data_IF_182129100894
#
_entry.id   IF_182129100894
#
_cell.length_a   1.000
_cell.length_b   1.000
_cell.length_c   1.000
_cell.angle_alpha   90.00
_cell.angle_beta   90.00
_cell.angle_gamma   90.00
#
_symmetry.space_group_name_H-M   'P 1'
#
loop_
_entity.id
_entity.type
_entity.pdbx_description
1 polymer ?
#
# COMPACT_ATOMS: atom_id res chain seq x y z
N UNK A 1 -50.69 -30.61 -30.45
CA UNK A 1 -51.73 -29.28 -29.90
C UNK A 1 -50.67 -28.04 -29.93
N UNK A 2 -51.03 -27.25 -30.99
CA UNK A 2 -52.24 -25.84 -31.37
C UNK A 2 -52.51 -25.43 -29.92
N UNK A 3 -52.35 -24.26 -29.43
CA UNK A 3 -52.30 -22.98 -30.19
C UNK A 3 -52.17 -22.00 -29.06
N UNK A 4 -51.40 -20.66 -29.67
CA UNK A 4 -50.72 -19.77 -30.51
C UNK A 4 -50.18 -18.66 -30.32
N UNK A 5 -50.29 -17.50 -30.79
CA UNK A 5 -49.06 -16.51 -30.81
C UNK A 5 -50.02 -15.35 -30.80
N UNK A 6 -49.90 -13.92 -29.65
CA UNK A 6 -50.16 -13.10 -30.11
C UNK A 6 -49.15 -11.84 -30.35
N UNK A 7 -49.17 -11.48 -31.73
CA UNK A 7 -48.13 -9.91 -31.46
C UNK A 7 -49.42 -8.58 -30.88
N UNK A 8 -47.93 -7.94 -31.02
CA UNK A 8 -48.54 -6.22 -30.35
C UNK A 8 -47.42 -5.54 -30.92
N UNK A 9 -47.38 -4.48 -32.08
CA UNK A 9 -46.58 -3.70 -32.46
C UNK A 9 -46.47 -2.70 -32.05
N UNK A 10 -46.24 -1.80 -32.44
CA UNK A 10 -46.22 0.13 -32.03
C UNK A 10 -45.96 0.54 -30.42
N UNK A 11 -45.63 1.65 -30.33
CA UNK A 11 -45.16 2.83 -31.79
C UNK A 11 -44.07 3.90 -30.52
N UNK A 12 -42.99 4.32 -32.38
CA UNK A 12 -42.01 5.50 -32.04
C UNK A 12 -42.94 6.78 -31.86
N UNK A 13 -42.21 7.39 -30.37
CA UNK A 13 -42.25 8.55 -30.37
C UNK A 13 -41.31 9.24 -29.98
N UNK A 14 -40.48 9.83 -30.70
CA UNK A 14 -39.12 10.90 -30.50
C UNK A 14 -39.96 11.98 -29.85
N UNK A 15 -39.15 12.57 -28.82
CA UNK A 15 -39.14 13.97 -27.88
C UNK A 15 -37.75 14.85 -27.51
N UNK A 16 -37.56 15.46 -29.00
CA UNK A 16 -36.47 16.38 -28.70
C UNK A 16 -36.74 17.72 -28.25
N UNK A 17 -36.41 17.62 -26.99
CA UNK A 17 -36.70 19.14 -25.97
C UNK A 17 -35.34 19.51 -25.78
N UNK A 18 -35.30 20.56 -26.73
CA UNK A 18 -34.23 22.08 -26.71
C UNK A 18 -34.66 23.25 -25.78
N UNK A 19 -33.43 23.57 -25.06
CA UNK A 19 -32.98 24.67 -24.79
C UNK A 19 -33.88 25.16 -23.15
N UNK A 20 -33.56 26.65 -22.85
CA UNK A 20 -32.69 27.83 -23.17
C UNK A 20 -31.22 27.32 -21.78
N UNK A 21 -30.51 27.67 -22.49
CA UNK A 21 -29.79 29.03 -22.67
C UNK A 21 -29.57 30.04 -21.26
N UNK A 22 -29.34 30.40 -20.53
CA UNK A 22 -29.29 30.97 -19.59
C UNK A 22 -28.15 32.67 -19.92
N UNK A 23 -28.49 33.39 -19.97
CA UNK A 23 -27.50 34.59 -20.72
C UNK A 23 -26.24 35.45 -19.55
N UNK A 24 -25.42 35.72 -20.71
CA UNK A 24 -24.24 36.88 -20.34
C UNK A 24 -24.85 37.30 -19.50
N UNK A 25 -24.29 38.20 -18.51
CA UNK A 25 -24.11 39.49 -18.15
C UNK A 25 -23.35 40.79 -19.03
N UNK A 26 -23.67 41.75 -19.64
CA UNK A 26 -22.86 42.24 -20.66
C UNK A 26 -21.36 42.86 -20.27
N UNK A 27 -20.68 43.31 -20.50
CA UNK A 27 -19.47 43.92 -20.66
C UNK A 27 -19.57 45.39 -21.34
N UNK A 28 -19.10 46.70 -21.15
CA UNK A 28 -18.79 47.66 -21.61
C UNK A 28 -17.56 48.71 -21.21
N UNK A 29 -16.94 49.24 -21.86
CA UNK A 29 -15.62 50.12 -21.84
C UNK A 29 -15.04 50.16 -20.81
N UNK A 30 -13.65 49.57 -21.37
CA UNK A 30 -11.85 50.13 -21.64
C UNK A 30 -10.83 50.07 -21.92
N UNK A 31 -10.89 50.19 -22.81
CA UNK A 31 -9.27 49.66 -23.98
C UNK A 31 -8.10 49.96 -23.48
N UNK A 32 -7.18 48.55 -22.99
CA UNK A 32 -5.71 49.23 -23.65
C UNK A 32 -5.05 47.57 -23.68
N UNK A 33 -4.32 47.69 -24.68
CA UNK A 33 -3.37 46.11 -24.88
C UNK A 33 -2.15 46.11 -24.37
N UNK A 34 -2.23 44.71 -23.87
CA UNK A 34 -0.60 44.15 -23.41
C UNK A 34 -0.85 42.69 -23.21
N UNK A 35 0.41 42.17 -23.73
CA UNK A 35 0.88 40.85 -23.41
C UNK A 35 -0.18 39.79 -23.28
N UNK A 36 0.22 38.98 -24.36
CA UNK A 36 0.02 37.26 -24.15
C UNK A 36 0.40 37.03 -22.87
N UNK A 37 0.06 36.03 -21.96
CA UNK A 37 -0.10 35.70 -21.08
C UNK A 37 -0.60 34.21 -21.06
N UNK A 38 -0.40 33.04 -21.70
CA UNK A 38 -0.31 31.14 -21.52
C UNK A 38 -0.69 31.25 -20.35
N UNK A 39 -2.46 30.27 -20.35
CA UNK A 39 -2.77 29.72 -19.18
C UNK A 39 -2.21 28.66 -18.80
N UNK A 40 -1.45 28.67 -17.69
CA UNK A 40 -0.61 27.62 -17.17
C UNK A 40 -1.67 26.63 -17.31
N UNK A 41 -1.77 25.42 -18.13
CA UNK A 41 -2.14 24.30 -17.62
C UNK A 41 -2.10 23.65 -15.62
N UNK A 42 -2.79 24.14 -15.54
CA UNK A 42 -3.05 23.12 -13.99
C UNK A 42 -2.84 22.00 -13.78
N UNK A 43 -1.22 21.31 -13.73
CA UNK A 43 -0.35 19.71 -13.32
C UNK A 43 -1.36 20.17 -12.10
N UNK A 44 -2.36 19.05 -11.99
CA UNK A 44 -2.85 18.71 -10.50
C UNK A 44 -1.36 17.47 -10.65
N UNK A 45 -0.65 17.91 -10.10
CA UNK A 45 0.18 17.92 -8.97
C UNK A 45 -0.19 16.45 -8.00
N UNK A 46 -0.37 15.10 -8.46
CA UNK A 46 -0.30 14.03 -7.46
C UNK A 46 0.69 13.94 -6.73
N UNK A 47 0.53 15.01 -5.78
CA UNK A 47 1.91 14.79 -4.80
C UNK A 47 1.57 12.90 -3.73
N UNK A 48 0.67 12.69 -4.36
CA UNK A 48 1.05 10.77 -3.89
C UNK A 48 2.53 10.84 -4.52
N UNK A 49 3.52 10.97 -3.29
CA UNK A 49 5.16 10.92 -3.33
C UNK A 49 4.92 9.16 -3.12
N UNK A 50 4.82 8.61 -4.18
CA UNK A 50 5.36 7.53 -4.85
C UNK A 50 7.16 7.29 -4.17
N UNK A 51 7.12 6.79 -2.87
CA UNK A 51 8.65 6.78 -2.15
C UNK A 51 9.20 5.69 -3.76
N UNK A 52 10.06 6.48 -4.61
CA UNK A 52 10.90 6.00 -5.60
C UNK A 52 11.32 4.80 -5.19
N UNK A 53 11.86 3.95 -6.33
CA UNK A 53 12.12 2.73 -5.99
C UNK A 53 14.30 3.08 -5.78
N UNK A 54 14.76 3.78 -4.99
CA UNK A 54 15.18 3.81 -4.25
C UNK A 54 15.81 2.62 -3.87
N UNK A 55 16.09 1.87 -4.37
CA UNK A 55 17.29 0.27 -3.67
C UNK A 55 17.40 1.30 -2.46
N UNK A 56 17.53 0.16 -1.31
CA UNK A 56 18.41 0.53 -0.51
C UNK A 56 19.67 0.84 -0.47
N UNK A 57 20.94 1.99 -0.71
CA UNK A 57 22.05 1.96 -0.63
C UNK A 57 22.58 1.48 0.20
N UNK A 58 23.10 0.09 0.08
CA UNK A 58 23.65 -0.63 0.66
C UNK A 58 24.92 -0.54 1.66
N UNK A 59 25.41 0.58 1.35
CA UNK A 59 26.63 1.47 1.91
C UNK A 59 26.31 2.37 3.04
N UNK A 60 25.01 1.69 3.42
CA UNK A 60 24.54 2.56 4.44
C UNK A 60 23.99 1.85 5.41
N UNK A 61 23.70 0.12 5.25
CA UNK A 61 23.37 -0.52 5.91
C UNK A 61 24.04 -0.98 6.94
N UNK A 62 23.72 -1.54 8.17
CA UNK A 62 24.55 -1.83 9.28
C UNK A 62 25.67 -3.24 8.76
N UNK A 63 25.16 -4.03 7.69
CA UNK A 63 25.81 -4.42 7.10
C UNK A 63 25.71 -4.46 5.85
N UNK A 64 26.93 -3.90 4.84
CA UNK A 64 26.71 -3.67 3.60
C UNK A 64 26.96 -4.89 2.81
N UNK A 65 27.68 -6.28 3.08
CA UNK A 65 27.72 -7.03 2.35
C UNK A 65 26.79 -8.19 2.46
N UNK A 66 26.09 -8.52 3.07
CA UNK A 66 24.23 -8.94 3.42
C UNK A 66 23.88 -8.25 3.08
N UNK A 67 23.71 -7.01 2.69
CA UNK A 67 22.73 -5.79 2.21
C UNK A 67 22.60 -6.16 0.78
N UNK A 68 24.06 -6.29 0.28
CA UNK A 68 24.45 -6.44 -1.40
C UNK A 68 24.35 -7.86 -1.99
N UNK A 69 24.22 -8.41 -1.36
CA UNK A 69 24.32 -10.58 -1.39
C UNK A 69 22.50 -10.41 -1.62
N UNK A 70 21.90 -9.90 -0.59
CA UNK A 70 20.23 -9.80 -0.62
C UNK A 70 19.40 -8.87 -1.91
N UNK A 71 19.83 -8.37 -2.37
CA UNK A 71 19.87 -7.37 -3.77
C UNK A 71 20.26 -8.53 -4.55
N UNK A 72 21.26 -9.45 -4.69
CA UNK A 72 21.36 -9.69 -6.21
C UNK A 72 20.81 -10.92 -5.96
N UNK A 73 20.83 -11.74 -4.78
CA UNK A 73 19.70 -13.04 -5.32
C UNK A 73 18.64 -12.22 -5.27
N UNK A 74 17.81 -11.17 -4.89
CA UNK A 74 16.47 -10.93 -5.66
C UNK A 74 16.54 -10.44 -7.10
N UNK A 75 17.67 -10.09 -7.88
CA UNK A 75 17.89 -9.55 -8.95
C UNK A 75 17.71 -10.71 -9.81
N UNK A 76 18.66 -11.93 -9.22
CA UNK A 76 18.67 -13.02 -9.66
C UNK A 76 17.33 -14.24 -9.85
N UNK A 77 16.61 -13.96 -8.60
CA UNK A 77 15.18 -14.44 -8.84
C UNK A 77 14.25 -13.95 -9.40
N UNK A 78 14.23 -12.63 -9.75
CA UNK A 78 13.61 -11.88 -10.75
C UNK A 78 13.77 -12.21 -12.73
N UNK A 79 15.05 -12.24 -12.37
CA UNK A 79 15.85 -12.64 -13.67
C UNK A 79 15.15 -14.19 -14.13
N UNK A 80 15.40 -15.08 -13.31
CA UNK A 80 14.73 -16.45 -13.64
C UNK A 80 13.06 -16.26 -13.77
N UNK A 81 12.69 -16.14 -12.86
CA UNK A 81 11.27 -15.57 -13.09
C UNK A 81 10.70 -15.07 -14.34
N UNK A 82 11.84 -14.08 -14.77
CA UNK A 82 11.49 -13.39 -16.10
C UNK A 82 10.98 -14.31 -17.54
N UNK A 83 12.31 -15.29 -17.09
CA UNK A 83 12.55 -15.76 -18.41
C UNK A 83 11.64 -17.56 -18.60
N UNK A 84 11.19 -17.83 -17.02
CA UNK A 84 10.27 -18.59 -16.86
C UNK A 84 8.80 -17.90 -17.33
N UNK A 85 8.67 -16.85 -17.21
CA UNK A 85 7.76 -16.19 -17.56
C UNK A 85 7.76 -15.14 -18.63
N UNK A 86 8.47 -15.37 -19.69
CA UNK A 86 9.02 -14.38 -20.92
C UNK A 86 7.69 -14.39 -22.28
N UNK A 87 6.74 -15.15 -22.46
CA UNK A 87 6.07 -15.61 -22.93
C UNK A 87 4.45 -15.19 -23.20
N UNK A 88 4.15 -15.06 -21.45
CA UNK A 88 3.16 -14.12 -20.67
C UNK A 88 3.56 -13.15 -21.14
N UNK A 89 1.34 -12.66 -21.19
CA UNK A 89 1.80 -11.02 -21.13
C UNK A 89 0.58 -10.37 -19.76
N UNK A 90 0.19 -9.58 -19.84
CA UNK A 90 -1.15 -9.10 -18.90
C UNK A 90 -0.96 -9.59 -17.90
N UNK A 91 -2.61 -10.14 -17.02
CA UNK A 91 -2.85 -11.04 -16.29
C UNK A 91 -2.02 -12.13 -16.11
N UNK A 92 -1.40 -12.78 -16.64
CA UNK A 92 -1.17 -14.39 -16.40
C UNK A 92 0.58 -13.73 -16.32
N UNK A 93 0.80 -12.82 -17.23
CA UNK A 93 2.81 -12.65 -16.61
C UNK A 93 2.86 -12.03 -15.07
N UNK A 94 1.51 -11.49 -14.55
CA UNK A 94 1.55 -11.12 -13.09
C UNK A 94 1.08 -11.84 -12.51
N UNK A 95 0.48 -13.34 -12.72
CA UNK A 95 0.30 -14.50 -12.08
C UNK A 95 1.75 -15.07 -12.21
N UNK A 96 2.07 -15.65 -13.23
CA UNK A 96 3.24 -16.67 -13.57
C UNK A 96 4.68 -15.93 -12.62
N UNK A 97 4.59 -14.48 -13.13
CA UNK A 97 5.55 -13.68 -11.92
C UNK A 97 5.46 -14.15 -10.51
N UNK A 98 4.31 -14.16 -10.23
CA UNK A 98 3.71 -14.45 -8.72
C UNK A 98 4.48 -15.52 -7.86
N UNK A 99 3.94 -16.51 -8.83
CA UNK A 99 4.27 -18.31 -8.13
C UNK A 99 5.58 -18.46 -8.88
N UNK A 100 6.39 -17.59 -9.52
CA UNK A 100 7.77 -17.85 -10.10
C UNK A 100 8.55 -17.44 -8.56
N UNK A 101 8.68 -15.88 -8.35
CA UNK A 101 8.96 -15.45 -7.21
C UNK A 101 9.18 -16.33 -6.06
N UNK A 102 7.70 -17.51 -5.65
CA UNK A 102 7.86 -17.79 -4.27
C UNK A 102 8.54 -19.48 -4.25
N UNK A 103 8.16 -19.67 -5.90
CA UNK A 103 8.90 -20.86 -5.65
C UNK A 103 10.54 -20.56 -5.54
N UNK A 104 11.54 -19.67 -6.70
CA UNK A 104 12.72 -19.12 -6.44
C UNK A 104 13.19 -18.71 -4.92
N UNK A 105 12.38 -18.86 -3.92
CA UNK A 105 12.89 -18.21 -2.56
C UNK A 105 12.92 -19.49 -2.09
N UNK A 106 14.52 -19.59 -1.54
CA UNK A 106 15.46 -20.96 -0.43
C UNK A 106 14.76 -20.27 0.75
N UNK A 107 13.77 -21.22 1.02
CA UNK A 107 13.58 -21.07 2.69
C UNK A 107 13.99 -20.75 3.56
N UNK A 108 15.27 -22.07 3.28
CA UNK A 108 16.42 -22.50 4.56
C UNK A 108 17.44 -21.29 4.41
N UNK A 109 17.61 -20.55 3.42
CA UNK A 109 18.41 -19.27 3.46
C UNK A 109 17.88 -17.95 4.14
N UNK A 110 16.32 -18.34 4.39
CA UNK A 110 15.15 -17.00 4.75
C UNK A 110 15.47 -17.16 6.70
N UNK A 111 15.33 -16.01 7.36
CA UNK A 111 15.90 -16.01 8.76
C UNK A 111 14.72 -16.73 8.98
N UNK A 112 13.76 -16.92 8.48
CA UNK A 112 12.42 -17.78 9.20
C UNK A 112 12.23 -18.68 8.24
N UNK A 113 12.82 -19.80 8.47
CA UNK A 113 12.46 -20.83 7.57
C UNK A 113 10.91 -21.43 7.71
N UNK A 114 10.27 -21.41 8.75
CA UNK A 114 9.27 -22.06 9.01
C UNK A 114 8.29 -21.64 8.38
N UNK A 115 8.21 -20.16 8.96
CA UNK A 115 7.29 -19.01 8.20
C UNK A 115 7.39 -18.85 6.93
N UNK A 116 9.04 -18.93 6.10
CA UNK A 116 8.66 -19.24 4.75
C UNK A 116 7.96 -19.62 4.03
N UNK A 117 7.99 -21.22 4.40
CA UNK A 117 7.30 -22.44 3.70
C UNK A 117 6.31 -22.64 4.35
N UNK A 118 5.40 -21.84 5.70
CA UNK A 118 3.68 -21.69 5.35
C UNK A 118 3.31 -20.50 4.61
N UNK A 119 4.12 -19.52 4.50
CA UNK A 119 4.23 -18.33 3.01
C UNK A 119 3.57 -18.97 2.12
N UNK A 120 4.26 -19.80 1.41
CA UNK A 120 4.73 -20.52 0.14
C UNK A 120 3.28 -21.74 0.06
N UNK A 121 2.85 -22.29 1.07
CA UNK A 121 1.84 -23.01 1.30
C UNK A 121 0.34 -22.30 1.04
N UNK A 122 0.39 -20.95 2.32
CA UNK A 122 -0.99 -20.07 2.18
C UNK A 122 -0.96 -19.23 0.76
N UNK A 123 0.31 -19.01 -0.09
CA UNK A 123 0.60 -18.53 -1.63
C UNK A 123 -0.25 -19.61 -2.81
N UNK A 124 -0.17 -20.85 -2.55
CA UNK A 124 -0.48 -21.91 -3.20
C UNK A 124 -2.12 -21.56 -2.99
N UNK A 125 -2.20 -21.86 -2.02
CA UNK A 125 -4.16 -21.90 -1.61
C UNK A 125 -4.53 -20.96 -1.91
N UNK A 126 -3.83 -19.80 -1.88
CA UNK A 126 -4.79 -18.26 -2.22
C UNK A 126 -4.37 -17.96 -3.61
N UNK A 127 -3.73 -18.83 -4.73
CA UNK A 127 -3.37 -18.20 -5.69
C UNK A 127 -4.28 -17.67 -6.48
N UNK A 128 -5.45 -18.53 -6.78
CA UNK A 128 -6.67 -17.92 -7.46
C UNK A 128 -7.63 -16.55 -7.41
N UNK A 129 -7.44 -16.35 -6.01
CA UNK A 129 -7.82 -14.84 -5.33
C UNK A 129 -7.00 -13.68 -6.33
N UNK A 130 -7.72 -12.89 -6.73
CA UNK A 130 -7.24 -11.47 -7.27
C UNK A 130 -6.78 -10.37 -5.59
N UNK A 131 -6.02 -9.39 -5.90
CA UNK A 131 -5.88 -8.03 -5.37
C UNK A 131 -6.17 -7.89 -4.11
N UNK A 132 -7.29 -7.46 -3.42
CA UNK A 132 -7.53 -7.79 -1.81
C UNK A 132 -7.41 -9.51 -1.71
N UNK A 133 -8.65 -9.90 -2.03
CA UNK A 133 -8.92 -11.00 -1.37
C UNK A 133 -7.43 -12.21 -1.08
N UNK A 134 -6.54 -11.94 -2.25
CA UNK A 134 -5.55 -12.76 -2.17
C UNK A 134 -5.04 -12.14 -0.58
N UNK A 135 -4.62 -10.87 -0.17
CA UNK A 135 -4.15 -10.44 1.11
C UNK A 135 -5.07 -11.13 2.15
N UNK A 136 -6.38 -11.20 1.96
CA UNK A 136 -6.75 -11.63 2.99
C UNK A 136 -7.31 -13.03 3.35
N UNK A 137 -7.17 -13.90 2.11
CA UNK A 137 -6.69 -15.50 2.28
C UNK A 137 -5.25 -15.78 2.42
N UNK A 138 -4.04 -15.02 2.34
CA UNK A 138 -2.71 -14.67 2.97
C UNK A 138 -3.01 -14.72 4.55
N UNK A 139 -4.03 -13.85 4.79
CA UNK A 139 -3.98 -13.51 6.23
C UNK A 139 -4.07 -14.58 7.25
N UNK A 140 -5.23 -15.35 6.89
CA UNK A 140 -6.38 -16.11 7.37
C UNK A 140 -5.55 -17.30 7.51
N UNK A 141 -4.69 -17.66 6.10
CA UNK A 141 -3.84 -19.01 6.13
C UNK A 141 -2.23 -18.99 6.57
N UNK A 142 -1.75 -17.86 6.72
CA UNK A 142 -1.06 -17.63 7.74
C UNK A 142 -0.50 -18.08 8.93
N UNK A 143 -0.07 -18.61 9.80
CA UNK A 143 -0.11 -19.23 10.89
C UNK A 143 0.34 -17.69 11.92
N UNK A 144 -0.13 -17.72 13.26
CA UNK A 144 0.23 -16.62 13.98
C UNK A 144 1.85 -16.89 14.41
N UNK A 145 2.23 -15.76 14.19
CA UNK A 145 3.71 -15.55 14.98
C UNK A 145 3.54 -16.00 16.18
N UNK A 146 5.03 -16.96 16.08
CA UNK A 146 5.36 -17.57 17.73
C UNK A 146 5.71 -16.14 18.35
N UNK A 147 5.51 -15.75 19.66
CA UNK A 147 6.33 -14.47 20.37
C UNK A 147 7.32 -14.62 20.92
N UNK A 148 7.50 -16.23 21.30
CA UNK A 148 8.44 -16.59 22.31
C UNK A 148 9.55 -15.99 21.78
N UNK A 149 9.92 -16.57 20.14
CA UNK A 149 11.19 -16.60 19.67
C UNK A 149 11.12 -15.10 19.15
N UNK A 150 10.25 -14.60 19.23
CA UNK A 150 10.73 -12.47 19.37
C UNK A 150 11.43 -11.63 20.25
N UNK A 151 12.61 -10.95 19.45
CA UNK A 151 13.83 -10.52 20.22
C UNK A 151 12.52 -9.04 21.57
N UNK A 152 11.09 -8.98 20.99
CA UNK A 152 10.12 -8.44 22.27
C UNK A 152 9.11 -9.23 22.21
N UNK A 153 9.07 -10.42 23.10
CA UNK A 153 7.70 -11.10 23.15
C UNK A 153 6.46 -10.17 23.97
N UNK A 154 6.36 -9.65 24.72
CA UNK A 154 5.25 -8.58 25.79
C UNK A 154 5.25 -7.77 24.15
N UNK A 155 6.21 -7.40 23.08
CA UNK A 155 5.50 -6.80 22.08
C UNK A 155 4.77 -6.85 20.83
N UNK A 156 5.19 -8.03 20.53
CA UNK A 156 4.93 -9.17 19.83
C UNK A 156 3.32 -9.86 20.30
N UNK A 157 2.92 -9.84 21.45
CA UNK A 157 1.65 -10.46 22.09
C UNK A 157 1.17 -9.79 22.19
N UNK A 158 1.25 -8.31 22.61
CA UNK A 158 0.33 -7.07 22.60
C UNK A 158 -0.34 -6.81 20.90
N UNK A 159 0.63 -7.12 20.35
CA UNK A 159 0.58 -6.96 19.02
C UNK A 159 -0.36 -8.49 18.62
N UNK A 160 -0.65 -9.47 18.45
CA UNK A 160 -1.22 -10.58 18.40
C UNK A 160 -2.37 -9.53 18.55
N UNK A 161 -3.13 -9.71 19.86
CA UNK A 161 -4.37 -8.90 20.93
C UNK A 161 -4.98 -8.06 20.09
N UNK A 162 -4.00 -6.78 20.10
CA UNK A 162 -4.27 -5.14 18.63
C UNK A 162 -4.57 -6.22 17.61
N UNK A 163 -4.30 -6.99 16.83
CA UNK A 163 -4.67 -7.02 15.20
C UNK A 163 -5.86 -8.24 15.77
N UNK A 164 -5.91 -9.09 16.33
CA UNK A 164 -7.68 -9.63 16.31
C UNK A 164 -8.61 -8.48 17.12
N UNK A 165 -8.56 -7.95 17.84
CA UNK A 165 -9.46 -6.71 18.23
C UNK A 165 -9.34 -6.24 17.00
N UNK A 166 -8.75 -6.12 16.01
CA UNK A 166 -8.69 -4.64 15.15
C UNK A 166 -8.82 -5.61 13.61
N UNK A 167 -9.31 -6.99 13.36
CA UNK A 167 -9.34 -7.61 12.84
C UNK A 167 -10.26 -7.37 11.79
N UNK A 168 -11.58 -6.60 12.04
CA UNK A 168 -12.09 -6.11 11.15
C UNK A 168 -12.03 -4.85 10.49
N UNK A 169 -11.82 -4.32 11.11
CA UNK A 169 -10.53 -2.08 10.18
C UNK A 169 -10.08 -2.57 9.22
N UNK A 170 -10.10 -1.78 8.41
CA UNK A 170 -9.25 -1.76 7.40
C UNK A 170 -8.75 0.04 6.98
N UNK A 171 -7.71 -0.22 6.24
CA UNK A 171 -6.77 0.88 5.96
C UNK A 171 -6.50 1.83 6.31
N UNK A 172 -6.85 3.10 6.95
CA UNK A 172 -6.70 3.78 7.74
C UNK A 172 -7.25 3.50 9.07
N UNK A 173 -8.22 3.08 9.78
CA UNK A 173 -8.88 3.37 10.67
C UNK A 173 -8.36 1.64 11.45
N UNK A 174 -7.53 0.64 10.41
CA UNK A 174 -6.71 -0.51 10.77
C UNK A 174 -5.51 0.01 11.85
N UNK A 175 -5.31 0.96 10.95
CA UNK A 175 -3.85 1.58 11.15
C UNK A 175 -4.25 2.28 12.51
N UNK A 176 -4.89 3.42 12.91
CA UNK A 176 -5.25 3.97 13.85
C UNK A 176 -5.83 2.78 15.49
N UNK A 177 -6.90 1.80 14.89
CA UNK A 177 -6.57 0.75 16.19
C UNK A 177 -5.58 0.11 16.42
N UNK A 178 -4.78 -0.22 15.74
CA UNK A 178 -3.34 -0.62 15.91
C UNK A 178 -2.55 0.17 16.49
N UNK A 179 -2.16 1.71 16.74
CA UNK A 179 -1.34 2.26 17.17
C UNK A 179 -1.95 2.59 18.50
N UNK A 180 -3.04 2.72 18.56
CA UNK A 180 -3.70 2.74 20.35
C UNK A 180 -3.78 1.22 20.88
N UNK A 181 -3.96 0.44 20.55
CA UNK A 181 -3.99 -0.56 21.48
C UNK A 181 -2.53 -1.12 21.45
N UNK A 182 -1.16 -0.76 20.73
CA UNK A 182 0.24 -0.94 20.77
C UNK A 182 0.69 -0.28 22.45
N UNK A 183 1.82 -0.67 23.16
CA UNK A 183 1.70 -0.50 24.37
C UNK A 183 2.76 0.94 24.02
N UNK A 184 3.44 1.72 24.80
CA UNK A 184 4.83 2.03 24.46
C UNK A 184 6.21 1.48 24.14
N UNK A 185 7.02 2.29 23.59
CA UNK A 185 8.52 1.39 23.04
C UNK A 185 9.08 1.65 24.34
N UNK A 186 9.49 0.45 24.70
CA UNK A 186 10.72 0.36 25.90
C UNK A 186 11.96 1.26 25.00
N UNK A 187 12.11 1.95 25.84
CA UNK A 187 13.40 3.09 25.22
C UNK A 187 14.84 2.92 25.97
N UNK A 188 14.20 1.71 27.17
CA UNK A 188 15.86 1.92 27.63
C UNK A 188 16.43 0.39 26.94
N UNK A 189 15.61 -0.09 26.28
CA UNK A 189 16.30 -1.12 25.12
C UNK A 189 16.77 -0.65 23.79
N UNK A 190 16.41 0.51 23.93
CA UNK A 190 17.18 1.59 22.30
C UNK A 190 18.35 1.62 22.31
N UNK A 191 19.00 1.60 21.28
CA UNK A 191 20.18 1.73 20.90
C UNK A 191 21.05 3.55 20.89
N UNK A 192 19.84 4.29 21.18
CA UNK A 192 19.59 5.65 21.86
C UNK A 192 18.41 5.95 22.05
N UNK A 193 18.87 6.04 23.89
CA UNK A 193 17.04 6.32 24.69
C UNK A 193 16.76 7.71 24.33
N UNK A 194 17.11 8.42 24.43
CA UNK A 194 16.99 10.08 24.24
C UNK A 194 16.14 10.05 23.06
N UNK A 195 16.67 9.55 21.85
CA UNK A 195 16.67 10.09 20.69
C UNK A 195 14.45 9.22 20.57
N UNK A 196 14.86 8.30 21.67
CA UNK A 196 13.34 7.20 21.29
C UNK A 196 12.87 7.68 22.05
N UNK A 197 13.11 8.40 23.13
CA UNK A 197 11.70 9.36 24.30
C UNK A 197 11.33 10.22 23.80
N UNK A 198 12.11 11.24 22.78
CA UNK A 198 11.78 11.80 21.61
C UNK A 198 10.67 11.85 21.08
N UNK A 199 10.70 10.38 20.30
CA UNK A 199 10.17 10.57 19.23
C UNK A 199 8.99 9.57 19.46
N UNK A 200 8.72 8.93 21.33
CA UNK A 200 7.53 8.56 21.58
C UNK A 200 6.84 10.51 21.96
N UNK A 201 7.28 11.28 22.52
CA UNK A 201 6.89 12.51 22.88
C UNK A 201 6.05 13.09 21.65
N UNK A 202 7.20 13.27 20.61
CA UNK A 202 6.39 13.53 19.21
C UNK A 202 5.23 13.02 18.93
N UNK A 203 5.27 11.94 19.02
CA UNK A 203 4.08 10.67 18.65
C UNK A 203 2.74 10.78 18.73
N UNK A 204 2.72 11.15 20.19
CA UNK A 204 1.75 11.32 21.20
C UNK A 204 1.46 13.13 20.64
N UNK A 205 2.36 13.91 20.68
CA UNK A 205 1.93 15.31 20.30
C UNK A 205 1.35 15.72 18.60
N UNK A 206 1.58 14.43 17.79
CA UNK A 206 1.00 14.64 16.16
C UNK A 206 0.07 13.40 16.20
N UNK A 207 -0.84 12.74 17.21
CA UNK A 207 -1.15 11.37 17.10
C UNK A 207 -2.50 11.54 16.18
N UNK A 208 -3.34 12.45 16.69
CA UNK A 208 -4.26 13.19 15.80
C UNK A 208 -4.76 13.53 14.33
N UNK A 209 -3.44 14.05 13.93
CA UNK A 209 -2.96 14.96 12.98
C UNK A 209 -3.30 13.88 11.49
N UNK A 210 -3.61 14.90 10.37
CA UNK A 210 -3.64 13.69 9.10
C UNK A 210 -2.20 13.38 8.51
N UNK A 211 -2.61 12.49 8.09
CA UNK A 211 -1.14 11.68 7.60
C UNK A 211 0.02 12.76 7.11
N UNK A 212 -0.30 13.83 5.91
CA UNK A 212 0.59 14.63 5.55
C UNK A 212 0.82 15.31 7.07
N UNK A 213 0.19 16.15 7.57
CA UNK A 213 0.50 16.92 8.89
C UNK A 213 1.43 16.07 9.78
N UNK A 214 0.62 15.48 10.02
CA UNK A 214 1.36 14.04 10.93
C UNK A 214 2.91 13.85 11.38
N UNK A 215 3.48 14.23 9.61
CA UNK A 215 4.28 14.07 8.95
C UNK A 215 5.59 15.46 9.17
N UNK A 216 4.71 16.11 8.96
CA UNK A 216 5.16 17.65 9.52
C UNK A 216 5.44 18.47 10.73
N UNK A 217 4.96 17.77 11.50
CA UNK A 217 4.33 17.73 13.11
C UNK A 217 5.40 16.89 13.71
N UNK A 218 5.72 15.73 12.99
CA UNK A 218 7.27 14.62 13.88
C UNK A 218 8.47 15.14 13.02
N UNK A 219 8.30 15.85 11.78
CA UNK A 219 9.74 16.75 11.78
C UNK A 219 10.21 17.92 12.59
N UNK A 220 8.61 19.07 12.44
CA UNK A 220 8.95 19.77 13.20
C UNK A 220 9.19 19.29 14.94
N UNK A 221 8.81 18.65 15.67
CA UNK A 221 9.39 18.02 16.99
C UNK A 221 10.56 17.20 17.08
N UNK A 222 11.27 17.06 15.81
CA UNK A 222 12.24 16.38 15.70
C UNK A 222 13.75 17.35 15.47
N UNK A 223 13.19 19.09 14.89
CA UNK A 223 13.89 19.76 15.17
C UNK A 223 14.28 20.91 15.77
N UNK A 224 13.18 20.61 16.61
CA UNK A 224 12.86 21.73 18.01
C UNK A 224 13.45 21.28 18.71
N UNK A 225 14.92 20.46 19.15
CA UNK A 225 15.89 19.58 19.54
C UNK A 225 17.35 19.91 19.54
#
# INVERSE_FOLDING_TARGET
MKFASTFAAALFAASVFSLPVSAQPASDTAAKPAATAEAPQGKGKHHGRHHGKHMRDCSKASDPAACQAHRDAMKENRQKAKEVCKDKAGQERRACMREQMMKNIDCNKARHAERCEARKKAADECKDKPGREFKQCMRSKMPAMDCSKARHAERCEARKKAADECKDKSGREFKQCMHSKMPARDCTKAGNPERCQTMQKARAACQDKARGERRQCMQEQMKAK
#
